data_IF_799556346543
#
_entry.id   IF_799556346543
#
_cell.length_a   1.000
_cell.length_b   1.000
_cell.length_c   1.000
_cell.angle_alpha   90.00
_cell.angle_beta   90.00
_cell.angle_gamma   90.00
#
_symmetry.space_group_name_H-M   'P 1'
#
loop_
_entity.id
_entity.type
_entity.pdbx_description
1 polymer ?
#
# COMPACT_ATOMS: atom_id res chain seq x y z
N UNK A 1 -3.64 12.25 3.96
CA UNK A 1 -3.00 11.63 3.26
C UNK A 1 -1.76 11.21 3.14
N UNK A 2 -0.79 10.14 3.34
CA UNK A 2 0.79 10.45 2.90
C UNK A 2 0.71 9.72 1.63
N UNK A 3 1.41 9.84 0.77
CA UNK A 3 1.82 9.01 -0.63
C UNK A 3 2.98 8.97 -0.82
N UNK A 4 3.36 7.88 -1.54
CA UNK A 4 4.62 6.97 -1.45
C UNK A 4 4.84 7.03 -2.88
N UNK A 5 5.71 7.29 -3.25
CA UNK A 5 6.17 6.68 -5.15
C UNK A 5 6.44 5.99 -5.06
N UNK A 6 6.17 4.99 -5.87
CA UNK A 6 6.71 3.61 -5.96
C UNK A 6 7.89 3.64 -6.67
N UNK A 7 9.05 3.04 -6.48
CA UNK A 7 10.31 3.04 -7.62
C UNK A 7 10.77 1.43 -7.21
N UNK A 8 11.29 1.40 -8.80
CA UNK A 8 11.64 0.54 -8.90
C UNK A 8 13.54 0.63 -8.78
N UNK A 9 14.05 2.25 -8.51
CA UNK A 9 15.46 2.51 -8.60
C UNK A 9 15.38 2.95 -6.70
N UNK A 10 15.76 2.02 -6.66
CA UNK A 10 16.58 2.18 -4.93
C UNK A 10 17.36 3.52 -4.52
N UNK A 11 17.82 3.62 -5.40
CA UNK A 11 18.94 4.63 -5.33
C UNK A 11 18.43 5.71 -5.19
N UNK A 12 17.16 5.89 -5.32
CA UNK A 12 16.40 7.54 -5.45
C UNK A 12 16.55 7.75 -4.12
N UNK A 13 16.41 6.56 -3.03
CA UNK A 13 16.34 7.22 -1.48
C UNK A 13 16.95 8.37 -1.08
N UNK A 14 18.09 8.56 -1.41
CA UNK A 14 19.71 9.30 -1.42
C UNK A 14 19.46 10.37 -2.08
N UNK A 15 18.01 10.89 -3.10
CA UNK A 15 18.02 12.00 -4.44
C UNK A 15 17.05 12.91 -3.91
N UNK A 16 15.86 12.20 -3.14
CA UNK A 16 14.37 13.12 -3.11
C UNK A 16 14.50 13.32 -1.45
N UNK A 17 13.09 14.12 -1.31
CA UNK A 17 13.36 14.28 -0.07
C UNK A 17 11.48 13.60 0.09
N UNK A 18 10.69 13.64 -0.93
CA UNK A 18 9.34 12.90 -0.28
C UNK A 18 9.24 11.24 -0.52
N UNK A 19 8.47 11.09 0.02
CA UNK A 19 8.15 9.65 0.54
C UNK A 19 8.22 8.84 -0.92
N UNK A 20 9.22 7.29 -1.03
CA UNK A 20 9.16 6.73 -1.56
C UNK A 20 8.81 5.28 -1.12
N UNK A 21 8.20 4.10 -1.78
CA UNK A 21 7.62 2.95 -2.05
C UNK A 21 8.67 2.11 -2.78
N UNK A 22 9.34 1.30 -2.20
CA UNK A 22 10.78 0.30 -2.45
C UNK A 22 10.33 -0.91 -2.72
N UNK A 23 10.66 -1.66 -3.23
CA UNK A 23 10.36 -3.68 -3.24
C UNK A 23 11.43 -3.68 -2.61
N UNK A 24 11.65 -5.01 -1.93
CA UNK A 24 12.40 -6.16 -1.67
C UNK A 24 13.18 -6.52 -2.34
N UNK A 25 12.49 -7.21 -3.21
CA UNK A 25 13.39 -7.50 -4.79
C UNK A 25 14.66 -6.59 -5.35
N UNK A 26 14.28 -5.49 -5.79
CA UNK A 26 14.98 -4.66 -5.82
C UNK A 26 16.39 -4.11 -5.12
N UNK A 27 16.10 -4.15 -4.11
CA UNK A 27 17.18 -3.97 -2.58
C UNK A 27 17.90 -5.20 -2.67
N UNK A 28 17.84 -6.82 -2.54
CA UNK A 28 18.14 -7.75 -2.61
C UNK A 28 19.15 -7.96 -3.66
N UNK A 29 18.49 -7.66 -5.03
CA UNK A 29 19.51 -7.05 -6.06
C UNK A 29 20.42 -6.21 -5.94
N UNK A 30 20.43 -5.40 -5.83
CA UNK A 30 21.30 -4.47 -5.23
C UNK A 30 22.88 -4.87 -5.13
N UNK A 31 23.88 -4.75 -5.59
CA UNK A 31 25.48 -4.24 -5.60
C UNK A 31 25.60 -3.94 -4.22
N UNK A 32 26.06 -4.57 -2.91
CA UNK A 32 26.11 -3.88 -1.33
C UNK A 32 27.81 -3.38 -1.81
N UNK A 33 27.89 -2.63 -2.92
CA UNK A 33 29.66 -2.09 -2.86
C UNK A 33 29.69 -0.73 -1.69
N UNK A 34 28.32 -0.01 -1.55
CA UNK A 34 28.43 0.67 -0.42
C UNK A 34 26.84 1.15 0.21
N UNK A 35 26.66 1.74 1.63
CA UNK A 35 25.58 1.67 2.09
C UNK A 35 24.64 2.69 1.09
N UNK A 36 23.32 2.41 0.93
CA UNK A 36 22.88 3.51 0.69
C UNK A 36 21.63 4.22 2.07
N UNK A 37 22.16 5.67 2.19
CA UNK A 37 21.31 6.50 3.38
C UNK A 37 20.07 7.87 2.62
N UNK A 38 19.00 7.02 3.17
CA UNK A 38 18.14 7.46 3.01
C UNK A 38 17.78 8.89 3.20
N UNK A 39 17.54 9.79 2.44
CA UNK A 39 16.77 11.06 2.99
C UNK A 39 15.70 11.47 2.91
N UNK A 40 14.42 10.63 2.32
CA UNK A 40 13.26 10.76 2.86
C UNK A 40 12.85 9.50 3.28
N UNK A 41 11.22 9.51 4.19
CA UNK A 41 10.94 8.03 4.84
C UNK A 41 10.67 7.46 3.10
N UNK A 42 10.52 6.40 3.58
CA UNK A 42 10.08 5.39 2.92
C UNK A 42 9.63 3.73 3.04
N UNK A 43 8.60 3.32 2.41
CA UNK A 43 8.20 1.53 2.76
C UNK A 43 8.55 0.82 2.24
N UNK A 44 8.34 -0.53 2.63
CA UNK A 44 9.24 -1.61 1.84
C UNK A 44 7.73 -2.28 1.11
N UNK A 45 8.04 -2.59 -0.04
CA UNK A 45 7.19 -3.76 -0.56
C UNK A 45 7.64 -5.23 0.09
N UNK A 46 7.35 -6.35 0.05
CA UNK A 46 7.82 -7.35 0.29
C UNK A 46 8.25 -8.48 -1.15
N UNK A 47 7.20 -7.66 -2.21
CA UNK A 47 7.36 -8.71 -3.33
C UNK A 47 6.33 -9.34 -3.54
N UNK A 48 5.14 -9.66 -2.70
CA UNK A 48 4.65 -10.68 -2.84
C UNK A 48 3.65 -10.68 -4.28
N UNK A 49 3.58 -9.99 -4.92
CA UNK A 49 2.82 -10.41 -6.39
C UNK A 49 3.55 -10.81 -6.83
N UNK A 50 4.84 -10.58 -7.31
CA UNK A 50 6.04 -11.71 -8.18
C UNK A 50 6.15 -12.74 -7.76
N UNK A 51 6.50 -12.65 -6.16
CA UNK A 51 6.59 -14.16 -5.59
C UNK A 51 5.46 -15.38 -6.53
N UNK A 52 4.84 -15.06 -5.86
CA UNK A 52 3.07 -15.77 -6.19
C UNK A 52 3.09 -15.52 -7.88
N UNK A 53 3.12 -14.69 -8.30
CA UNK A 53 2.89 -14.79 -10.23
C UNK A 53 3.52 -15.56 -10.42
N UNK A 54 5.05 -15.94 -10.25
CA UNK A 54 6.29 -16.44 -10.90
C UNK A 54 6.00 -18.15 -10.36
N UNK A 55 5.80 -17.86 -8.99
CA UNK A 55 5.85 -19.52 -8.20
C UNK A 55 5.04 -20.17 -7.36
N UNK A 56 3.70 -19.54 -7.51
CA UNK A 56 2.40 -20.08 -7.16
C UNK A 56 2.62 -19.90 -5.16
N UNK A 57 3.70 -19.28 -4.49
CA UNK A 57 4.36 -19.27 -3.30
C UNK A 57 5.24 -18.55 -3.17
N UNK A 58 5.54 -18.30 -2.08
CA UNK A 58 6.67 -17.43 -1.17
C UNK A 58 7.87 -18.49 -1.46
N UNK A 59 8.72 -18.07 -2.46
CA UNK A 59 10.43 -18.59 -1.66
C UNK A 59 11.61 -18.10 -0.93
N UNK A 60 11.21 -17.11 -0.38
CA UNK A 60 11.93 -16.41 0.69
C UNK A 60 11.08 -16.71 2.30
N UNK A 61 11.97 -17.42 2.40
CA UNK A 61 11.36 -17.67 4.06
C UNK A 61 11.14 -15.94 4.75
N UNK A 62 10.17 -16.51 5.98
CA UNK A 62 9.71 -15.29 6.72
C UNK A 62 11.31 -14.55 7.62
N UNK A 63 12.06 -15.75 8.00
CA UNK A 63 12.90 -15.24 8.92
C UNK A 63 14.36 -14.33 7.57
N UNK A 64 14.49 -15.04 6.69
CA UNK A 64 15.16 -14.23 5.79
C UNK A 64 15.18 -13.06 5.02
N UNK A 65 13.32 -12.80 4.97
CA UNK A 65 12.79 -11.41 5.15
C UNK A 65 13.35 -10.48 5.96
N UNK A 66 12.59 -10.87 7.11
CA UNK A 66 12.70 -9.93 8.17
C UNK A 66 14.06 -9.73 8.78
N UNK A 67 15.29 -10.63 8.00
CA UNK A 67 17.04 -10.17 8.59
C UNK A 67 17.05 -9.19 7.89
N UNK A 68 16.64 -9.23 6.49
CA UNK A 68 16.77 -8.11 5.12
C UNK A 68 16.18 -7.30 5.77
N UNK A 69 14.90 -7.08 5.89
CA UNK A 69 13.88 -5.62 6.88
C UNK A 69 15.12 -5.49 7.82
N UNK A 70 15.74 -5.75 9.09
CA UNK A 70 16.51 -5.12 10.09
C UNK A 70 17.57 -4.75 9.35
N UNK A 71 18.09 -5.42 8.45
CA UNK A 71 19.64 -4.44 7.65
C UNK A 71 19.37 -3.45 7.08
N UNK A 72 18.18 -3.53 6.41
CA UNK A 72 17.61 -2.32 5.70
C UNK A 72 17.26 -1.12 6.44
N UNK A 73 16.50 -1.69 7.85
CA UNK A 73 16.25 -0.61 8.95
C UNK A 73 17.56 0.65 9.34
N UNK A 74 18.53 -0.48 9.51
CA UNK A 74 19.90 -0.49 10.32
C UNK A 74 20.40 0.53 9.05
N UNK A 75 20.40 0.07 8.14
CA UNK A 75 21.96 0.94 7.45
C UNK A 75 21.04 1.82 6.15
N UNK A 76 19.90 1.37 6.15
CA UNK A 76 19.16 2.51 4.93
C UNK A 76 18.39 3.49 6.07
N UNK A 77 17.89 3.63 7.21
CA UNK A 77 17.55 4.50 7.69
C UNK A 77 15.78 4.78 7.42
N UNK A 78 15.36 5.38 8.09
CA UNK A 78 13.66 6.42 7.71
C UNK A 78 12.89 5.22 7.50
N UNK A 79 12.79 4.01 7.54
CA UNK A 79 11.83 3.09 7.28
C UNK A 79 10.52 3.54 7.96
N UNK A 80 9.43 3.87 7.62
CA UNK A 80 8.12 4.23 8.17
C UNK A 80 7.19 2.85 7.82
N UNK A 81 7.40 1.47 6.98
CA UNK A 81 6.79 0.59 7.28
C UNK A 81 7.50 -0.72 6.54
N UNK A 82 7.24 -1.81 6.74
CA UNK A 82 7.65 -3.09 6.03
C UNK A 82 6.11 -3.59 5.87
N UNK A 83 5.86 -4.10 4.46
CA UNK A 83 4.70 -4.77 4.19
C UNK A 83 4.88 -6.62 4.40
N UNK A 84 4.19 -7.25 5.01
CA UNK A 84 4.42 -8.43 5.31
C UNK A 84 4.19 -9.60 4.20
N UNK A 85 4.92 -10.32 4.38
CA UNK A 85 4.73 -11.70 2.97
C UNK A 85 3.72 -12.28 2.53
N UNK A 86 2.56 -11.33 2.33
CA UNK A 86 0.85 -11.43 2.31
C UNK A 86 0.26 -12.30 1.11
N UNK A 87 -0.85 -12.77 1.10
CA UNK A 87 -1.23 -13.54 -0.19
C UNK A 87 -2.93 -13.23 -0.56
N UNK A 88 -2.23 -12.59 -1.82
CA UNK A 88 -3.34 -11.13 -2.48
C UNK A 88 -4.77 -12.20 -2.98
N UNK A 89 -6.09 -11.81 -3.26
CA UNK A 89 -6.98 -12.61 -3.01
C UNK A 89 -7.58 -12.39 -4.62
N UNK A 90 -7.03 -11.96 -5.53
CA UNK A 90 -7.41 -11.01 -6.76
C UNK A 90 -7.35 -12.69 -7.70
N UNK A 91 -8.56 -13.05 -8.56
CA UNK A 91 -8.49 -14.46 -8.90
C UNK A 91 -7.21 -14.55 -9.88
N UNK A 92 -6.74 -13.82 -10.60
CA UNK A 92 -5.43 -14.44 -10.97
C UNK A 92 -4.32 -15.24 -9.87
N UNK A 93 -4.54 -14.66 -8.86
CA UNK A 93 -3.78 -15.06 -7.73
C UNK A 93 -4.18 -15.92 -7.30
N UNK A 94 -5.46 -16.56 -7.22
CA UNK A 94 -6.21 -17.57 -6.31
C UNK A 94 -6.06 -19.02 -7.38
N UNK A 95 -6.29 -18.57 -8.69
CA UNK A 95 -5.79 -19.35 -9.97
C UNK A 95 -4.22 -20.20 -9.60
N UNK A 96 -3.30 -19.00 -9.79
CA UNK A 96 -1.87 -19.47 -9.86
C UNK A 96 -1.55 -20.03 -8.45
N UNK A 97 -2.28 -19.91 -7.30
CA UNK A 97 -1.82 -20.51 -6.36
C UNK A 97 -2.90 -21.46 -5.93
N UNK A 98 -4.28 -22.24 -6.56
CA UNK A 98 -4.43 -23.18 -6.34
C UNK A 98 -5.37 -23.11 -4.81
N UNK A 99 -5.43 -21.73 -4.34
CA UNK A 99 -5.69 -21.86 -2.75
C UNK A 99 -7.48 -20.68 -2.99
N UNK A 100 -7.68 -20.82 -1.66
CA UNK A 100 -9.20 -20.04 -1.37
C UNK A 100 -8.82 -18.60 -0.68
N UNK A 101 -9.94 -17.82 -0.48
CA UNK A 101 -9.88 -16.55 -0.22
C UNK A 101 -8.86 -16.92 1.57
N UNK A 102 -9.93 -17.36 1.77
CA UNK A 102 -9.65 -18.33 3.36
C UNK A 102 -8.05 -18.31 3.72
N UNK A 103 -7.78 -19.29 3.09
CA UNK A 103 -6.23 -19.52 3.42
C UNK A 103 -5.40 -18.82 2.90
N UNK A 104 -5.79 -17.84 1.76
CA UNK A 104 -4.81 -16.86 1.88
C UNK A 104 -4.63 -16.18 2.87
N UNK A 105 -5.79 -15.44 3.59
CA UNK A 105 -6.04 -14.80 4.80
C UNK A 105 -5.55 -15.23 5.82
N UNK A 106 -5.54 -16.63 5.99
CA UNK A 106 -5.13 -17.50 7.21
C UNK A 106 -3.06 -17.36 7.29
N UNK A 107 -2.39 -17.68 5.86
CA UNK A 107 -1.73 -17.26 5.93
C UNK A 107 -0.69 -15.52 5.84
N UNK A 108 -1.63 -14.82 5.16
CA UNK A 108 -1.37 -13.65 5.76
C UNK A 108 -1.40 -12.90 7.13
N UNK A 109 -2.51 -13.88 7.80
CA UNK A 109 -2.61 -13.26 9.03
C UNK A 109 -1.39 -13.76 10.04
N UNK A 110 -1.06 -15.08 9.60
CA UNK A 110 0.46 -16.68 10.23
C UNK A 110 1.50 -15.74 10.22
N UNK A 111 1.87 -15.06 8.77
CA UNK A 111 2.66 -14.46 8.39
C UNK A 111 3.16 -12.99 9.55
N UNK A 112 2.29 -12.23 9.50
CA UNK A 112 2.25 -10.76 10.27
C UNK A 112 2.70 -11.55 11.51
N UNK A 113 1.73 -12.47 12.68
CA UNK A 113 2.09 -12.99 13.40
C UNK A 113 3.48 -12.87 13.96
N UNK A 114 4.27 -13.94 12.96
CA UNK A 114 5.38 -14.79 12.76
C UNK A 114 6.05 -13.48 12.54
N UNK A 115 6.34 -12.55 11.81
CA UNK A 115 7.47 -12.00 11.63
C UNK A 115 7.21 -10.07 13.02
N UNK A 116 6.18 -10.30 13.66
CA UNK A 116 6.33 -9.74 14.83
C UNK A 116 6.60 -10.43 15.61
N UNK A 117 6.32 -11.93 15.47
CA UNK A 117 7.46 -12.36 17.43
C UNK A 117 8.72 -12.50 16.74
N UNK A 118 9.07 -13.20 16.00
CA UNK A 118 11.24 -12.82 15.46
C UNK A 118 11.34 -11.44 15.30
N UNK A 119 10.73 -10.12 15.29
CA UNK A 119 11.10 -9.01 15.21
C UNK A 119 10.09 -7.76 15.28
N UNK A 120 10.13 -7.99 16.62
CA UNK A 120 9.24 -7.45 17.22
C UNK A 120 9.46 -5.29 17.42
N UNK A 121 10.70 -5.39 16.80
CA UNK A 121 11.26 -3.61 16.90
C UNK A 121 11.00 -3.39 15.26
N UNK A 122 10.59 -4.62 14.26
CA UNK A 122 10.83 -3.60 12.73
C UNK A 122 9.21 -3.13 12.52
N UNK A 123 9.23 -2.42 11.60
CA UNK A 123 7.66 -1.84 11.62
C UNK A 123 6.86 -2.61 10.41
N UNK A 124 6.70 -3.47 10.61
CA UNK A 124 5.62 -4.83 9.53
C UNK A 124 4.29 -4.42 10.14
N UNK A 125 3.42 -4.01 9.22
CA UNK A 125 2.01 -3.69 9.43
C UNK A 125 1.19 -4.94 8.65
N UNK A 126 0.14 -5.48 9.69
CA UNK A 126 -0.69 -6.03 9.67
C UNK A 126 -1.62 -6.03 7.92
N UNK A 127 -1.90 -6.36 6.95
CA UNK A 127 -2.34 -6.51 5.59
C UNK A 127 -3.61 -7.41 5.62
N UNK A 128 -4.98 -6.73 5.37
CA UNK A 128 -6.47 -6.96 4.91
C UNK A 128 -6.31 -7.76 3.68
N UNK A 129 -6.72 -8.76 3.74
CA UNK A 129 -7.09 -9.50 2.24
C UNK A 129 -7.86 -10.04 1.95
N UNK A 130 -9.06 -9.84 0.58
CA UNK A 130 -10.08 -10.38 0.89
C UNK A 130 -10.36 -9.66 -1.18
N UNK A 131 -11.55 -10.25 -1.50
CA UNK A 131 -12.41 -9.43 -2.95
C UNK A 131 -13.29 -9.55 -2.27
N UNK A 132 -14.79 -9.61 -1.45
CA UNK A 132 -16.03 -8.59 -1.48
C UNK A 132 -15.61 -8.35 0.15
N UNK A 133 -16.69 -7.12 0.02
CA UNK A 133 -16.52 -6.56 1.77
C UNK A 133 -16.75 -7.78 2.93
N UNK A 134 -17.27 -8.89 2.51
CA UNK A 134 -17.98 -9.58 3.45
C UNK A 134 -16.05 -10.08 4.10
N UNK A 135 -15.44 -10.80 2.64
CA UNK A 135 -14.12 -11.04 3.21
C UNK A 135 -13.10 -10.09 3.57
N UNK A 136 -13.14 -9.01 3.56
CA UNK A 136 -12.19 -8.02 4.18
C UNK A 136 -12.50 -7.72 5.95
N UNK A 137 -13.86 -7.77 6.20
CA UNK A 137 -14.38 -8.02 7.37
C UNK A 137 -14.11 -9.24 8.03
N UNK A 138 -14.37 -10.40 7.42
CA UNK A 138 -13.80 -11.62 7.77
C UNK A 138 -12.06 -11.51 8.60
N UNK A 139 -11.16 -11.20 7.19
CA UNK A 139 -9.94 -10.96 7.98
C UNK A 139 -9.58 -10.48 9.03
N UNK A 140 -10.70 -8.96 9.28
CA UNK A 140 -10.36 -8.18 10.37
C UNK A 140 -10.71 -9.13 11.75
N UNK A 141 -11.99 -10.03 11.26
CA UNK A 141 -12.15 -10.96 12.59
C UNK A 141 -11.03 -12.35 12.89
N UNK A 142 -10.11 -12.31 11.97
CA UNK A 142 -8.77 -13.00 12.27
C UNK A 142 -7.64 -12.41 12.75
N UNK A 143 -7.53 -11.57 12.67
CA UNK A 143 -6.74 -10.38 13.37
C UNK A 143 -6.90 -10.46 14.83
N UNK A 144 -8.24 -10.03 15.22
CA UNK A 144 -8.81 -9.36 16.30
C UNK A 144 -9.11 -10.75 17.33
N UNK A 145 -9.53 -12.14 16.60
CA UNK A 145 -8.98 -13.46 17.17
C UNK A 145 -7.13 -13.95 17.79
N UNK A 146 -6.77 -13.43 16.71
CA UNK A 146 -5.32 -13.74 17.14
C UNK A 146 -5.23 -12.21 17.86
N UNK A 147 -5.79 -11.79 18.85
CA UNK A 147 -5.51 -10.48 20.15
C UNK A 147 -5.12 -9.29 18.86
N UNK A 148 -5.00 -8.91 17.91
CA UNK A 148 -4.46 -8.14 16.98
C UNK A 148 -5.32 -7.02 17.47
N UNK A 149 -5.60 -5.60 17.98
CA UNK A 149 -6.06 -4.72 17.83
C UNK A 149 -6.13 -3.90 16.30
N UNK A 150 -6.27 -3.71 15.20
CA UNK A 150 -6.12 -3.36 14.37
C UNK A 150 -6.45 -2.03 14.37
N UNK A 151 -7.55 -1.38 14.80
CA UNK A 151 -7.73 0.15 14.70
C UNK A 151 -6.81 0.95 15.62
N UNK A 152 -6.44 0.38 16.57
CA UNK A 152 -5.13 0.88 17.61
C UNK A 152 -3.59 1.35 16.53
N UNK A 153 -3.92 0.25 15.85
CA UNK A 153 -2.35 0.31 14.79
C UNK A 153 -2.40 1.36 13.99
N UNK A 154 -1.06 2.11 13.98
CA UNK A 154 -0.82 3.41 12.64
C UNK A 154 -1.25 3.01 11.38
N UNK A 155 -1.07 2.03 11.43
CA UNK A 155 -1.19 1.62 9.99
C UNK A 155 -1.88 0.27 9.31
N UNK A 156 -2.74 0.00 8.40
CA UNK A 156 -3.23 -1.09 8.50
C UNK A 156 -3.31 -1.31 6.70
N UNK A 157 -2.48 -2.29 6.42
CA UNK A 157 -2.74 -2.18 4.47
C UNK A 157 -3.98 -2.92 3.74
N UNK A 158 -4.08 -2.62 2.80
CA UNK A 158 -5.87 -3.17 1.90
C UNK A 158 -4.78 -3.66 1.04
N UNK A 159 -4.60 -5.23 1.00
CA UNK A 159 -4.43 -6.06 -0.68
C UNK A 159 -5.37 -5.92 -1.33
N UNK A 160 -5.09 -6.89 -2.45
CA UNK A 160 -6.12 -6.93 -3.23
C UNK A 160 -6.97 -5.66 -4.04
N UNK A 161 -6.75 -4.51 -4.43
CA UNK A 161 -6.90 -3.41 -4.66
C UNK A 161 -6.60 -3.09 -6.10
N UNK A 162 -5.35 -3.46 -6.51
CA UNK A 162 -4.85 -2.91 -7.28
C UNK A 162 -5.34 -3.30 -9.09
N UNK A 163 -6.14 -4.11 -9.35
CA UNK A 163 -6.78 -4.34 -9.84
C UNK A 163 -8.32 -3.69 -10.51
N UNK A 164 -9.00 -3.65 -9.10
CA UNK A 164 -10.33 -3.73 -9.61
C UNK A 164 -10.65 -1.55 -9.27
N UNK A 165 -9.94 -0.71 -9.34
CA UNK A 165 -9.80 0.83 -8.49
C UNK A 165 -11.02 1.45 -8.93
N UNK A 166 -11.57 0.89 -10.25
CA UNK A 166 -12.48 1.78 -10.79
C UNK A 166 -14.29 1.24 -10.63
N UNK A 167 -13.99 0.43 -9.57
CA UNK A 167 -15.60 0.26 -9.50
C UNK A 167 -15.98 0.67 -8.30
N UNK A 168 -17.50 0.77 -8.08
CA UNK A 168 -17.90 1.34 -6.94
C UNK A 168 -17.76 0.53 -5.46
N UNK A 169 -17.78 -1.08 -6.20
CA UNK A 169 -17.42 -2.00 -5.02
C UNK A 169 -15.82 -1.31 -3.86
N UNK A 170 -15.14 -1.43 -4.68
CA UNK A 170 -13.77 -1.01 -3.95
C UNK A 170 -14.08 0.05 -3.19
N UNK A 171 -14.55 0.89 -3.97
CA UNK A 171 -14.73 2.26 -2.81
C UNK A 171 -15.93 1.94 -1.75
N UNK A 172 -17.03 1.39 -1.42
CA UNK A 172 -17.43 1.26 -0.79
C UNK A 172 -16.68 0.40 0.40
N UNK A 173 -15.63 -0.67 -0.06
CA UNK A 173 -15.33 -1.31 0.91
C UNK A 173 -13.97 -0.63 1.61
N UNK A 174 -13.24 0.59 0.93
CA UNK A 174 -12.33 1.26 1.61
C UNK A 174 -12.79 2.59 2.91
N UNK A 175 -14.42 2.44 2.11
CA UNK A 175 -14.98 4.09 3.34
C UNK A 175 -15.72 3.13 4.09
N UNK A 176 -15.70 1.70 4.51
CA UNK A 176 -16.57 1.06 5.25
C UNK A 176 -15.16 0.38 6.19
N UNK A 177 -13.99 0.29 6.09
CA UNK A 177 -12.82 -0.23 6.64
C UNK A 177 -12.69 1.25 6.99
N UNK A 178 -12.78 2.38 6.52
CA UNK A 178 -11.89 3.28 7.22
C UNK A 178 -13.18 3.91 8.38
N UNK A 179 -14.12 3.94 8.23
CA UNK A 179 -15.59 4.52 8.65
C UNK A 179 -15.41 3.38 10.43
N UNK A 180 -14.87 2.32 10.14
CA UNK A 180 -14.78 1.13 11.51
C UNK A 180 -13.55 1.88 12.12
N UNK A 181 -12.56 2.32 11.74
CA UNK A 181 -11.33 3.23 12.53
C UNK A 181 -10.08 2.73 12.19
N UNK A 182 -10.24 2.46 10.78
CA UNK A 182 -8.90 1.54 10.04
C UNK A 182 -8.00 2.51 9.29
N UNK A 183 -6.95 2.55 10.19
CA UNK A 183 -5.80 3.60 8.95
C UNK A 183 -5.07 3.33 8.05
N UNK A 184 -6.11 2.67 6.81
CA UNK A 184 -5.93 2.20 5.40
C UNK A 184 -4.84 2.77 4.94
N UNK A 185 -3.46 1.76 4.08
CA UNK A 185 -2.73 2.13 3.11
C UNK A 185 -3.28 1.41 1.62
N UNK A 186 -3.51 2.46 0.75
CA UNK A 186 -3.98 1.31 -0.27
C UNK A 186 -2.57 1.24 -0.94
N UNK A 187 -2.23 -0.52 -1.29
CA UNK A 187 -1.32 -0.85 -2.18
C UNK A 187 -1.76 -0.58 -3.56
N UNK A 188 -0.74 -0.06 -4.26
CA UNK A 188 -0.89 0.39 -5.80
C UNK A 188 -1.40 1.24 -6.45
N UNK A 189 -2.39 1.63 -5.86
CA UNK A 189 -3.39 2.92 -6.08
C UNK A 189 -3.07 3.51 -7.22
N UNK A 190 -3.86 3.56 -8.03
CA UNK A 190 -3.85 4.11 -10.00
C UNK A 190 -4.75 6.01 -9.45
N UNK A 191 -4.43 6.53 -10.12
CA UNK A 191 -4.81 7.77 -10.18
C UNK A 191 -6.56 8.33 -10.18
N UNK A 192 -7.07 6.84 -11.14
CA UNK A 192 -8.74 6.97 -10.67
C UNK A 192 -9.33 6.28 -9.55
N UNK A 193 -8.40 5.40 -8.69
CA UNK A 193 -8.70 5.00 -7.11
C UNK A 193 -8.81 6.09 -6.32
N UNK A 194 -7.63 6.43 -6.20
CA UNK A 194 -7.03 7.95 -5.10
C UNK A 194 -8.13 8.96 -5.67
N UNK A 195 -9.11 9.13 -6.72
CA UNK A 195 -9.40 10.19 -6.66
C UNK A 195 -11.00 9.68 -6.34
N UNK A 196 -11.89 8.54 -6.32
CA UNK A 196 -12.65 8.13 -5.96
C UNK A 196 -12.94 7.44 -4.58
N UNK A 197 -11.56 7.50 -3.69
CA UNK A 197 -11.54 7.01 -2.56
C UNK A 197 -10.74 7.46 -1.72
N UNK A 198 -9.55 7.95 -2.30
CA UNK A 198 -8.22 8.43 -1.32
C UNK A 198 -8.24 9.28 -0.18
N UNK A 199 -9.79 9.74 -0.11
CA UNK A 199 -10.35 10.65 1.00
C UNK A 199 -10.29 9.65 2.36
N UNK A 200 -10.57 8.66 1.87
CA UNK A 200 -10.47 7.46 3.14
C UNK A 200 -9.45 6.35 3.32
N UNK A 201 -8.10 6.82 2.79
CA UNK A 201 -6.99 6.20 3.05
C UNK A 201 -5.99 7.03 4.21
N UNK A 202 -5.37 6.53 4.96
CA UNK A 202 -4.48 6.95 5.71
C UNK A 202 -3.53 7.28 4.74
N UNK A 203 -2.56 6.37 4.30
CA UNK A 203 -1.44 6.77 2.65
C UNK A 203 -1.76 5.71 1.78
N UNK A 204 -1.49 5.78 0.30
CA UNK A 204 -1.29 5.03 -0.41
C UNK A 204 0.12 4.95 -1.19
N UNK A 205 0.32 3.70 -1.90
CA UNK A 205 1.68 3.97 -3.06
C UNK A 205 1.25 3.95 -4.57
N UNK A 206 2.38 4.51 -5.35
CA UNK A 206 1.59 4.25 -6.91
C UNK A 206 3.05 3.89 -7.55
N UNK A 207 2.87 2.81 -8.46
CA UNK A 207 4.53 2.56 -9.54
C UNK A 207 3.73 2.87 -10.69
N UNK A 208 2.53 3.45 -10.99
CA UNK A 208 2.03 3.56 -12.23
C UNK A 208 2.64 4.24 -13.30
N UNK A 209 3.19 5.34 -12.68
CA UNK A 209 4.12 6.25 -13.68
C UNK A 209 4.39 6.01 -14.39
N UNK A 210 5.22 4.34 -14.27
CA UNK A 210 6.67 3.70 -14.74
C UNK A 210 5.60 3.34 -16.08
N UNK A 211 5.01 2.67 -15.72
CA UNK A 211 4.24 1.99 -17.04
C UNK A 211 3.48 2.98 -18.04
N UNK A 212 3.05 4.42 -17.17
CA UNK A 212 2.57 5.28 -18.10
C UNK A 212 3.69 5.73 -19.02
N UNK A 213 4.82 5.95 -18.47
CA UNK A 213 5.98 6.57 -19.42
C UNK A 213 7.02 5.69 -20.33
N UNK A 214 6.54 4.72 -20.43
CA UNK A 214 6.69 3.29 -21.43
C UNK A 214 6.26 3.58 -22.20
N UNK A 215 4.69 3.87 -22.20
CA UNK A 215 4.17 4.31 -23.61
C UNK A 215 4.29 5.83 -24.08
N UNK A 216 4.92 6.34 -23.36
CA UNK A 216 5.07 8.30 -23.92
C UNK A 216 6.33 8.07 -24.24
N UNK A 217 6.46 9.37 -25.21
CA UNK A 217 7.24 9.73 -25.69
C UNK A 217 8.37 10.57 -24.56
N UNK A 218 9.76 10.37 -24.59
CA UNK A 218 10.67 11.04 -23.45
C UNK A 218 10.14 12.71 -23.24
N UNK A 219 10.40 13.22 -22.19
CA UNK A 219 10.26 14.45 -22.04
C UNK A 219 11.25 15.02 -22.80
N UNK A 220 11.08 16.61 -23.25
CA UNK A 220 11.47 17.12 -23.97
C UNK A 220 12.75 17.12 -23.61
N UNK A 221 14.13 17.36 -24.24
CA UNK A 221 15.46 17.43 -23.72
C UNK A 221 16.42 16.15 -23.15
N UNK A 222 15.44 15.10 -23.03
CA UNK A 222 15.97 13.72 -22.44
C UNK A 222 16.30 13.20 -23.45
N UNK A 223 17.42 12.41 -23.31
CA UNK A 223 18.04 11.34 -24.58
C UNK A 223 17.77 9.65 -24.77
N UNK A 224 16.94 9.52 -23.36
CA UNK A 224 16.65 7.97 -23.53
C UNK A 224 15.58 7.47 -23.93
N UNK A 225 15.23 6.11 -24.53
CA UNK A 225 13.93 5.64 -25.41
C UNK A 225 12.70 6.23 -25.01
N UNK A 226 12.54 6.06 -23.36
CA UNK A 226 11.16 6.50 -22.52
C UNK A 226 11.40 6.87 -21.02
N UNK A 227 10.89 8.01 -20.25
CA UNK A 227 10.66 8.25 -19.23
C UNK A 227 10.57 7.10 -18.25
N UNK A 228 10.12 5.81 -18.72
CA UNK A 228 9.96 4.72 -17.41
C UNK A 228 11.19 4.64 -16.29
N UNK A 229 12.42 5.04 -16.45
CA UNK A 229 13.31 5.15 -15.06
C UNK A 229 13.93 7.03 -15.04
N UNK A 230 12.85 8.10 -15.13
CA UNK A 230 13.37 8.89 -15.03
C UNK A 230 12.50 9.68 -13.81
N UNK A 231 13.63 9.81 -13.07
CA UNK A 231 13.58 10.60 -11.78
C UNK A 231 12.80 12.11 -11.85
N UNK A 232 12.84 12.79 -13.04
CA UNK A 232 11.99 13.98 -13.04
C UNK A 232 10.59 13.82 -13.39
N UNK A 233 10.53 12.82 -14.47
CA UNK A 233 9.82 12.60 -14.77
C UNK A 233 8.24 11.90 -13.48
N UNK A 234 8.93 10.99 -12.83
CA UNK A 234 8.18 10.53 -11.62
C UNK A 234 7.48 11.37 -10.68
N UNK A 235 8.74 12.54 -9.78
CA UNK A 235 8.28 13.37 -9.43
C UNK A 235 7.63 14.38 -10.01
N UNK A 236 7.54 14.74 -11.26
CA UNK A 236 6.23 15.36 -12.03
C UNK A 236 5.27 15.18 -12.10
N UNK A 237 5.33 13.36 -11.86
CA UNK A 237 4.04 12.79 -12.11
C UNK A 237 3.28 12.25 -10.79
N UNK A 238 4.29 12.34 -9.46
CA UNK A 238 3.70 12.83 -8.07
C UNK A 238 3.22 13.83 -7.70
N UNK A 239 3.72 15.08 -8.38
CA UNK A 239 3.11 16.09 -7.94
C UNK A 239 1.78 17.03 -8.57
N UNK A 240 1.66 16.62 -9.83
CA UNK A 240 0.04 16.63 -10.44
C UNK A 240 -0.67 15.17 -9.73
N UNK A 241 -0.36 14.33 -9.35
CA UNK A 241 -1.65 13.36 -8.27
C UNK A 241 -1.70 14.11 -7.03
N UNK A 242 -0.74 14.59 -6.36
CA UNK A 242 -0.74 15.48 -5.05
C UNK A 242 -2.12 16.71 -5.60
N UNK A 243 -1.58 17.50 -6.85
CA UNK A 243 -2.76 18.42 -6.61
C UNK A 243 -3.84 18.32 -7.02
N UNK A 244 -4.12 17.02 -7.58
CA UNK A 244 -4.80 16.65 -8.25
C UNK A 244 -6.22 16.35 -6.56
N UNK A 245 -5.56 15.76 -5.70
CA UNK A 245 -6.43 15.27 -4.59
C UNK A 245 -6.21 16.55 -3.59
N UNK A 246 -5.84 17.22 -3.53
CA UNK A 246 -5.96 18.75 -2.86
C UNK A 246 -6.96 19.32 -3.51
N UNK A 247 -7.50 19.78 -4.99
CA UNK A 247 -8.38 20.23 -5.46
C UNK A 247 -10.01 19.43 -5.51
N UNK A 248 -9.79 18.17 -4.79
CA UNK A 248 -11.65 17.56 -5.13
C UNK A 248 -11.93 18.59 -4.03
N UNK A 249 -13.83 18.92 -4.38
CA UNK A 249 -14.04 19.03 -3.69
C UNK A 249 -14.59 18.61 -1.89
N UNK A 250 -14.32 18.68 -1.14
CA UNK A 250 -15.14 18.42 0.01
C UNK A 250 -16.49 18.45 0.07
N UNK A 251 -17.62 17.62 0.18
CA UNK A 251 -18.81 17.87 0.62
C UNK A 251 -18.65 19.35 1.79
N UNK A 252 -19.47 20.47 1.39
CA UNK A 252 -19.23 21.59 2.90
C UNK A 252 -19.90 20.31 4.03
N UNK A 253 -19.28 20.48 5.40
CA UNK A 253 -19.91 19.65 6.29
C UNK A 253 -21.36 21.12 6.36
N UNK A 254 -22.31 20.18 6.26
CA UNK A 254 -23.96 20.77 6.49
C UNK A 254 -23.75 21.74 8.10
N UNK A 255 -23.67 23.16 8.43
CA UNK A 255 -23.41 23.88 9.25
C UNK A 255 -24.30 22.50 10.83
N UNK A 256 -23.59 22.36 11.17
CA UNK A 256 -24.57 21.85 12.45
C UNK A 256 -25.67 22.51 13.12
N UNK A 257 -26.79 21.71 12.97
CA UNK A 257 -28.38 21.85 13.50
C UNK A 257 -28.06 21.85 14.74
N UNK A 258 -27.28 22.78 15.58
CA UNK A 258 -27.95 23.01 16.82
C UNK A 258 -29.24 23.91 17.24
N UNK A 259 -30.81 23.48 16.57
CA UNK A 259 -31.92 23.90 16.71
C UNK A 259 -32.48 22.19 17.25
N UNK A 260 -33.26 22.73 18.62
CA UNK A 260 -33.88 21.96 18.92
C UNK A 260 -34.97 20.99 18.30
N UNK A 261 -35.53 19.60 18.19
CA UNK A 261 -36.36 18.84 17.11
C UNK A 261 -37.57 19.72 16.94
N UNK A 262 -38.11 20.13 15.88
CA UNK A 262 -39.40 20.61 15.77
C UNK A 262 -41.04 19.53 16.24
N UNK A 263 -41.29 20.46 16.97
CA UNK A 263 -42.54 19.46 17.71
C UNK A 263 -43.78 19.74 16.51
N UNK A 264 -44.06 18.64 15.74
CA UNK A 264 -45.09 18.36 15.36
C UNK A 264 -46.31 18.51 15.85
N UNK A 265 -47.20 19.20 16.50
CA UNK A 265 -48.41 19.56 16.74
C UNK A 265 -49.18 18.77 15.60
N UNK A 266 -49.71 17.61 16.37
CA UNK A 266 -51.21 16.55 15.30
C UNK A 266 -52.22 17.85 15.32
N UNK A 267 -52.38 17.53 14.52
CA UNK A 267 -54.23 18.61 13.69
C UNK A 267 -54.43 17.70 12.74
#
# INVERSE_FOLDING_TARGET
MVFYLGTHMPHWLERVAFPLFVSHRQLSRRPRRRPLIARCRWALDSGGFTELALHGRWTIPPDAYAEAVAGYADTIGQLDFAAPQDWMCEPVMLERTGLSITEHQHRTVANYLHLRAIAPDLPFIPVLQGWQLADYLHCADLYASAGVNLASLPRVGLGSVCRRQSTTEIARIVATLAHIGLRLHGFGVKTGGLHRYGQHLASADSLAWSFAARREPPLPGHTHKNCANCLTYAASWRERILTRLHTTPRQPELPGIDGEPPTWKAA
#
